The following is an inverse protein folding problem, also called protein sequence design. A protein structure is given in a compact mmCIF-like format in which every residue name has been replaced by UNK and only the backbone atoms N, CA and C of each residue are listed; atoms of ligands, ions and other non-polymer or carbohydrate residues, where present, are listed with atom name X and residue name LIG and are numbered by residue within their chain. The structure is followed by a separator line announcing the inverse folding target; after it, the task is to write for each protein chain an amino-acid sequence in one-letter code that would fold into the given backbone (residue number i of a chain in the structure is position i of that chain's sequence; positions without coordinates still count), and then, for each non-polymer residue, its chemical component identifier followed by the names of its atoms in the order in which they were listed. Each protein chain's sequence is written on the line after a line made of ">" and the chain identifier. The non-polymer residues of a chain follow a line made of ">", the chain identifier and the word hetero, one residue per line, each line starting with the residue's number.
data_IF_571944085309
#
_entry.id   IF_571944085309
#
_cell.length_a   1.000
_cell.length_b   1.000
_cell.length_c   1.000
_cell.angle_alpha   90.00
_cell.angle_beta   90.00
_cell.angle_gamma   90.00
#
_symmetry.space_group_name_H-M   'P 1'
#
loop_
_entity.id
_entity.type
_entity.pdbx_description
1 polymer ?
#
# COMPACT_ATOMS: atom_id res chain seq x y z
N UNK A 1 12.65 -1.57 -6.38
CA UNK A 1 12.63 -2.88 -7.41
C UNK A 1 12.02 -3.27 -7.58
N UNK A 2 11.09 -4.00 -5.81
CA UNK A 2 10.74 -5.15 -5.84
C UNK A 2 9.41 -5.15 -6.72
N UNK A 3 8.90 -4.53 -7.23
CA UNK A 3 7.83 -4.67 -8.71
C UNK A 3 8.84 -5.46 -9.82
N UNK A 4 9.98 -5.04 -10.57
CA UNK A 4 10.99 -5.55 -11.31
C UNK A 4 11.37 -6.57 -10.69
N UNK A 5 11.57 -6.93 -9.72
CA UNK A 5 11.94 -8.23 -9.81
C UNK A 5 11.26 -9.83 -9.71
N UNK A 6 9.47 -8.98 -9.18
CA UNK A 6 8.71 -9.85 -9.13
C UNK A 6 8.09 -9.93 -11.10
N UNK A 7 8.20 -9.12 -11.41
CA UNK A 7 7.88 -9.28 -13.35
C UNK A 7 8.98 -9.87 -13.97
N UNK A 8 10.44 -9.94 -13.36
CA UNK A 8 11.82 -10.66 -13.85
C UNK A 8 12.17 -11.55 -12.64
N UNK A 9 12.13 -12.40 -12.14
CA UNK A 9 12.56 -13.17 -11.35
C UNK A 9 14.16 -13.57 -12.04
N UNK A 10 15.43 -13.36 -11.23
CA UNK A 10 16.25 -13.53 -11.24
C UNK A 10 17.07 -12.41 -12.17
N UNK A 11 16.61 -11.54 -12.82
CA UNK A 11 17.13 -10.57 -13.25
C UNK A 11 17.47 -9.25 -12.72
N UNK A 12 17.18 -9.02 -11.76
CA UNK A 12 17.31 -8.04 -10.75
C UNK A 12 17.17 -8.27 -9.35
N UNK A 13 18.10 -7.80 -8.91
CA UNK A 13 18.85 -8.00 -7.15
C UNK A 13 18.09 -6.49 -6.68
N UNK A 14 17.52 -6.47 -5.48
CA UNK A 14 17.44 -5.30 -4.41
C UNK A 14 19.16 -5.19 -3.58
N UNK A 15 19.99 -3.90 -3.90
CA UNK A 15 20.85 -3.88 -3.38
C UNK A 15 20.85 -3.35 -1.96
N UNK A 16 19.05 -3.38 -1.13
CA UNK A 16 19.33 -3.09 -0.10
C UNK A 16 19.12 -1.43 1.01
N UNK A 17 19.28 -0.85 -0.30
CA UNK A 17 19.58 0.74 -0.44
C UNK A 17 18.92 1.53 -0.83
N UNK A 18 17.49 2.06 -0.46
CA UNK A 18 16.44 2.96 -1.04
C UNK A 18 17.01 4.66 -0.79
N UNK A 19 17.12 5.39 -1.80
CA UNK A 19 17.40 6.61 -1.86
C UNK A 19 15.79 7.28 -2.53
N UNK A 20 15.51 8.42 -1.95
CA UNK A 20 14.17 9.37 -2.45
C UNK A 20 13.10 8.10 -2.15
N UNK A 21 12.40 8.64 -0.93
CA UNK A 21 11.19 7.84 -0.16
C UNK A 21 9.99 8.99 -1.17
N UNK A 22 9.37 8.38 -2.22
CA UNK A 22 8.56 9.07 -2.84
C UNK A 22 6.99 8.79 -2.26
N UNK A 23 6.33 9.71 -1.94
CA UNK A 23 5.05 9.74 -1.63
C UNK A 23 3.86 9.44 -2.78
N UNK A 24 3.12 8.63 -2.77
CA UNK A 24 1.95 7.84 -3.75
C UNK A 24 0.99 8.45 -3.01
N UNK A 25 -0.14 9.26 -3.96
CA UNK A 25 -1.59 9.40 -3.42
C UNK A 25 -2.23 9.43 -4.99
N UNK A 26 -3.59 9.62 -3.96
CA UNK A 26 -4.68 10.04 -5.53
C UNK A 26 -5.25 11.26 -5.32
N UNK A 27 -4.69 11.99 -6.88
CA UNK A 27 -5.06 13.27 -7.01
C UNK A 27 -6.94 13.33 -7.69
N UNK A 28 -7.72 14.26 -6.79
CA UNK A 28 -8.71 14.41 -7.12
C UNK A 28 -8.70 16.13 -7.76
N UNK A 29 -10.17 16.53 -8.35
CA UNK A 29 -10.22 17.71 -9.13
C UNK A 29 -10.67 18.77 -7.42
N UNK A 30 -9.65 19.63 -7.80
CA UNK A 30 -9.22 20.59 -6.67
C UNK A 30 -10.65 21.19 -6.05
N UNK A 31 -11.02 21.48 -4.93
CA UNK A 31 -12.45 22.10 -4.20
C UNK A 31 -13.48 20.87 -4.08
N UNK A 32 -13.28 19.91 -4.22
CA UNK A 32 -14.38 18.67 -3.65
C UNK A 32 -13.69 17.92 -2.20
N UNK A 33 -13.59 18.75 -0.84
CA UNK A 33 -12.99 17.66 0.07
C UNK A 33 -13.94 16.58 0.90
N UNK A 34 -15.56 16.24 0.17
CA UNK A 34 -16.20 15.15 0.43
C UNK A 34 -15.66 14.05 -0.46
N UNK A 35 -15.24 13.99 -1.42
CA UNK A 35 -14.81 13.73 -2.30
C UNK A 35 -13.45 12.98 -2.02
N UNK A 36 -12.53 13.55 -1.81
CA UNK A 36 -11.27 13.55 -1.10
C UNK A 36 -11.13 12.28 -0.43
N UNK A 37 -12.06 13.27 0.67
CA UNK A 37 -12.18 12.24 2.11
C UNK A 37 -12.80 11.24 1.61
N UNK A 38 -13.66 10.76 1.13
CA UNK A 38 -13.86 9.46 0.75
C UNK A 38 -13.27 8.47 0.08
N UNK A 39 -12.36 8.95 -0.38
CA UNK A 39 -11.15 8.17 -1.36
C UNK A 39 -10.34 7.80 -0.64
N UNK A 40 -10.23 8.72 0.68
CA UNK A 40 -8.95 8.48 1.32
C UNK A 40 -9.83 7.77 2.31
N UNK A 41 -11.14 7.47 3.06
CA UNK A 41 -11.58 6.03 3.66
C UNK A 41 -11.24 4.93 3.00
N UNK A 42 -12.10 4.76 2.02
CA UNK A 42 -11.46 3.79 1.01
C UNK A 42 -10.21 3.24 0.99
N UNK A 43 -9.18 4.08 0.79
CA UNK A 43 -7.65 3.53 0.70
C UNK A 43 -7.54 3.29 2.82
N UNK A 44 -7.97 3.64 3.85
CA UNK A 44 -7.37 3.26 5.30
C UNK A 44 -8.53 2.34 5.37
N UNK A 45 -9.79 1.95 5.47
CA UNK A 45 -10.58 0.53 5.65
C UNK A 45 -9.83 -0.63 4.52
N UNK A 46 -9.23 -0.70 3.15
CA UNK A 46 -8.75 -1.28 2.52
C UNK A 46 -6.88 -1.88 3.36
N UNK A 47 -6.51 -1.20 3.61
CA UNK A 47 -5.25 -0.98 4.61
C UNK A 47 -5.20 -1.61 5.88
N UNK A 48 -6.59 -1.47 6.66
CA UNK A 48 -6.51 -1.52 8.12
C UNK A 48 -7.64 -2.60 8.64
N UNK A 49 -8.36 -2.80 7.97
CA UNK A 49 -9.97 -2.38 7.74
C UNK A 49 -10.24 -4.32 7.49
N UNK A 50 -11.49 -4.53 7.14
CA UNK A 50 -12.25 -6.25 7.31
C UNK A 50 -11.33 -6.12 5.42
N UNK A 51 -10.96 -5.24 4.97
CA UNK A 51 -10.79 -6.05 3.46
C UNK A 51 -9.36 -5.78 3.31
N UNK A 52 -9.05 -5.95 3.79
CA UNK A 52 -6.92 -6.00 4.16
C UNK A 52 -6.56 -7.34 3.14
N UNK A 53 -6.90 -7.99 3.24
CA UNK A 53 -6.83 -9.24 2.37
C UNK A 53 -6.68 -9.09 0.88
N UNK A 54 -7.44 -8.41 0.33
CA UNK A 54 -7.25 -7.54 -0.82
C UNK A 54 -6.38 -6.76 -1.05
N UNK A 55 -5.87 -6.36 -0.29
CA UNK A 55 -4.85 -5.18 -0.54
C UNK A 55 -3.20 -6.17 -0.21
N UNK A 56 -2.94 -6.80 0.92
CA UNK A 56 -2.25 -7.67 1.16
C UNK A 56 -2.17 -8.99 -0.46
N UNK A 57 -3.37 -9.45 -1.01
CA UNK A 57 -3.42 -10.04 -1.98
C UNK A 57 -2.40 -9.65 -3.74
N UNK A 58 -2.55 -8.31 -3.43
CA UNK A 58 -2.39 -7.05 -4.64
C UNK A 58 -0.50 -7.18 -3.75
N UNK A 59 0.14 -6.88 -3.24
CA UNK A 59 1.20 -6.83 -2.50
C UNK A 59 1.77 -7.99 -2.78
N UNK A 60 1.62 -9.30 -3.02
CA UNK A 60 1.52 -10.48 -3.04
C UNK A 60 1.90 -10.82 -4.52
N UNK A 61 1.25 -10.32 -5.13
CA UNK A 61 0.95 -10.59 -6.47
C UNK A 61 2.05 -9.42 -7.12
N UNK A 62 2.22 -8.23 -6.93
CA UNK A 62 2.83 -7.57 -7.79
C UNK A 62 4.19 -7.32 -6.80
N UNK A 63 4.67 -7.30 -6.02
CA UNK A 63 5.75 -7.05 -5.08
C UNK A 63 6.06 -8.18 -4.82
N UNK A 64 5.96 -9.42 -4.31
CA UNK A 64 6.31 -10.74 -3.53
C UNK A 64 6.45 -10.69 -2.54
N UNK A 65 5.54 -9.41 -1.71
CA UNK A 65 5.54 -8.99 -0.05
C UNK A 65 4.32 -9.23 0.54
N UNK A 66 4.91 -10.23 1.61
CA UNK A 66 3.74 -11.08 2.28
C UNK A 66 3.60 -10.11 3.61
N UNK A 67 2.69 -9.11 3.44
CA UNK A 67 2.00 -8.18 4.67
C UNK A 67 1.79 -8.36 6.07
N UNK A 68 2.28 -7.82 7.50
CA UNK A 68 1.32 -8.52 8.39
C UNK A 68 0.56 -7.99 8.72
N UNK A 69 -0.42 -9.39 8.77
CA UNK A 69 -2.25 -8.88 9.45
C UNK A 69 -2.30 -7.99 10.56
N UNK A 70 -3.06 -6.71 10.01
CA UNK A 70 -3.16 -5.40 11.23
C UNK A 70 -3.90 -6.26 12.41
N UNK A 71 -3.61 -5.64 13.47
CA UNK A 71 -3.91 -5.91 15.09
C UNK A 71 -5.48 -5.97 15.47
N UNK A 72 -6.51 -6.56 15.11
CA UNK A 72 -7.64 -6.54 15.84
C UNK A 72 -7.92 -5.67 17.31
N UNK A 73 -8.88 -4.52 17.20
CA UNK A 73 -8.97 -4.18 18.41
C UNK A 73 -8.40 -3.04 18.71
N UNK A 74 -7.66 -2.66 17.92
CA UNK A 74 -6.68 -1.31 18.61
C UNK A 74 -6.39 -0.41 17.63
N UNK A 75 -6.78 0.62 17.82
CA UNK A 75 -6.55 1.88 16.62
C UNK A 75 -5.24 1.96 16.63
N UNK A 76 -4.47 1.29 15.44
CA UNK A 76 -3.44 1.82 14.97
C UNK A 76 -3.50 2.79 14.25
N UNK A 77 -4.07 4.45 14.72
CA UNK A 77 -3.85 5.35 13.76
C UNK A 77 -2.36 6.24 13.69
N UNK A 78 -1.95 6.10 14.96
CA UNK A 78 -0.13 6.76 15.24
C UNK A 78 0.29 6.63 15.88
N UNK A 79 1.07 5.10 15.71
CA UNK A 79 1.96 3.90 16.03
C UNK A 79 3.50 3.89 15.38
#
# INVERSE_FOLDING_TARGET
>A
MRWLMQQAPGRFVDSGFGWMPNSYASAVKPGDPTWLNWVNTVYKEAMMGVDFDYFAASYKKWFGIDLPIPKVGFPQEFA
#
